data_IF_274729083100
#
_entry.id   IF_274729083100
#
_cell.length_a   1.000
_cell.length_b   1.000
_cell.length_c   1.000
_cell.angle_alpha   90.00
_cell.angle_beta   90.00
_cell.angle_gamma   90.00
#
_symmetry.space_group_name_H-M   'P 1'
#
loop_
_entity.id
_entity.type
_entity.pdbx_description
1 polymer ?
#
# COMPACT_ATOMS: atom_id res chain seq x y z
N UNK A 1 28.96 11.55 55.14
CA UNK A 1 28.96 13.13 54.08
C UNK A 1 29.08 12.37 52.76
N UNK A 2 30.43 11.35 52.54
CA UNK A 2 30.58 10.51 50.94
C UNK A 2 29.53 9.44 50.76
N UNK A 3 28.92 8.81 51.93
CA UNK A 3 27.82 7.87 51.28
C UNK A 3 26.56 8.11 50.73
N UNK A 4 26.33 9.59 51.17
CA UNK A 4 25.02 10.18 50.19
C UNK A 4 25.28 10.85 49.03
N UNK A 5 26.62 11.42 48.74
CA UNK A 5 27.12 11.89 47.55
C UNK A 5 27.21 10.34 46.56
N UNK A 6 27.76 9.12 46.99
CA UNK A 6 27.88 8.38 45.89
C UNK A 6 26.73 7.94 45.61
N UNK A 7 25.53 7.22 46.41
CA UNK A 7 23.96 7.37 46.18
C UNK A 7 23.53 8.44 45.14
N UNK A 8 23.88 9.39 45.49
CA UNK A 8 22.97 10.77 44.49
C UNK A 8 23.28 10.55 43.03
N UNK A 9 24.89 10.21 43.43
CA UNK A 9 25.53 9.86 41.51
C UNK A 9 25.34 8.63 41.12
N UNK A 10 25.16 7.54 41.69
CA UNK A 10 24.25 6.41 41.06
C UNK A 10 23.21 6.46 40.68
N UNK A 11 22.21 6.93 41.57
CA UNK A 11 20.83 7.15 40.96
C UNK A 11 20.66 8.16 39.57
N UNK A 12 21.10 8.83 39.44
CA UNK A 12 21.61 9.82 38.48
C UNK A 12 22.00 8.95 37.14
N UNK A 13 23.52 8.25 37.31
CA UNK A 13 23.52 7.42 36.40
C UNK A 13 22.33 6.22 35.63
N UNK A 14 21.77 5.73 37.01
CA UNK A 14 20.70 4.82 36.45
C UNK A 14 19.90 5.50 35.97
N UNK A 15 19.46 6.72 36.36
CA UNK A 15 18.26 7.13 35.32
C UNK A 15 18.70 7.67 33.70
N UNK A 16 20.02 8.24 33.91
CA UNK A 16 20.41 8.36 32.58
C UNK A 16 20.66 6.98 31.82
N UNK A 17 20.49 5.97 31.94
CA UNK A 17 20.80 4.32 31.39
C UNK A 17 19.42 4.06 30.98
N UNK A 18 18.57 4.55 31.98
CA UNK A 18 17.18 3.99 31.86
C UNK A 18 16.72 4.70 30.55
N UNK A 19 17.13 5.94 30.30
CA UNK A 19 16.18 6.96 29.33
C UNK A 19 16.75 6.48 28.02
N UNK A 20 18.16 6.26 28.24
CA UNK A 20 18.78 5.71 27.09
C UNK A 20 18.53 3.93 26.21
N UNK A 21 17.95 3.42 27.46
CA UNK A 21 17.53 2.34 26.22
C UNK A 21 16.11 2.34 26.30
N UNK A 22 15.17 3.61 26.87
CA UNK A 22 13.87 3.66 26.33
C UNK A 22 14.03 4.34 25.09
N UNK A 23 14.76 5.21 24.62
CA UNK A 23 14.72 5.89 23.55
C UNK A 23 15.65 4.87 22.14
N UNK A 24 16.28 3.78 22.52
CA UNK A 24 16.70 2.79 21.76
C UNK A 24 15.36 1.38 21.27
N UNK A 25 14.67 1.28 22.32
CA UNK A 25 13.34 0.83 22.02
C UNK A 25 12.14 1.23 21.06
N UNK A 26 12.19 2.37 21.27
CA UNK A 26 11.30 3.53 20.40
C UNK A 26 11.72 3.28 18.90
N UNK A 27 13.01 3.09 18.95
CA UNK A 27 13.68 3.37 17.69
C UNK A 27 13.31 2.18 16.66
N UNK A 28 14.01 1.00 17.61
CA UNK A 28 13.40 -0.11 17.13
C UNK A 28 12.16 -0.51 16.64
N UNK A 29 10.68 0.01 17.48
CA UNK A 29 9.73 -0.45 17.32
C UNK A 29 9.50 0.33 15.69
N UNK A 30 9.69 1.91 16.24
CA UNK A 30 9.45 2.54 14.75
C UNK A 30 10.40 2.00 13.35
N UNK A 31 11.47 1.53 13.50
CA UNK A 31 12.23 1.02 12.35
C UNK A 31 11.63 -0.53 12.14
N UNK A 32 11.00 -1.33 12.82
CA UNK A 32 10.51 -2.37 12.58
C UNK A 32 8.95 -2.51 11.88
N UNK A 33 8.26 -0.85 12.20
CA UNK A 33 7.25 -0.50 11.69
C UNK A 33 7.24 0.22 10.73
N UNK A 34 8.52 0.76 10.56
CA UNK A 34 8.89 1.30 8.86
C UNK A 34 9.22 0.02 8.40
N UNK A 35 10.07 -0.47 8.28
CA UNK A 35 10.10 -1.99 7.75
C UNK A 35 8.38 -2.58 7.39
N UNK A 36 7.88 -3.27 7.63
CA UNK A 36 6.74 -3.65 7.73
C UNK A 36 5.48 -2.69 6.72
N UNK A 37 5.56 -1.43 7.01
CA UNK A 37 5.00 -0.23 5.57
C UNK A 37 5.82 -0.70 4.37
N UNK A 38 7.17 -1.06 4.59
CA UNK A 38 7.45 -1.05 3.18
C UNK A 38 7.46 -2.23 2.56
N UNK A 39 7.35 -3.58 3.40
CA UNK A 39 6.80 -4.48 2.67
C UNK A 39 5.70 -4.59 1.85
N UNK A 40 4.91 -3.94 2.70
CA UNK A 40 3.24 -4.22 2.53
C UNK A 40 3.06 -3.27 0.74
N UNK A 41 3.92 -2.05 0.85
CA UNK A 41 3.95 -0.98 -0.24
C UNK A 41 4.33 -1.87 -1.17
N UNK A 42 5.38 -2.75 -1.42
CA UNK A 42 6.35 -3.38 -2.35
C UNK A 42 5.50 -4.72 -3.02
N UNK A 43 4.53 -5.45 -2.04
CA UNK A 43 3.32 -6.57 -2.06
C UNK A 43 2.48 -5.66 -3.46
N UNK A 44 2.05 -4.66 -2.79
CA UNK A 44 1.29 -3.55 -3.19
C UNK A 44 1.54 -3.16 -4.73
N UNK A 45 2.55 -2.72 -4.59
CA UNK A 45 3.20 -1.97 -5.88
C UNK A 45 3.13 -3.60 -6.93
N UNK A 46 3.77 -4.61 -6.63
CA UNK A 46 3.75 -5.43 -7.70
C UNK A 46 2.62 -6.32 -8.17
N UNK A 47 1.67 -5.79 -7.11
CA UNK A 47 0.38 -6.31 -7.46
C UNK A 47 -0.67 -5.84 -8.44
N UNK A 48 -0.08 -4.01 -8.69
CA UNK A 48 -0.72 -3.39 -8.96
C UNK A 48 -0.15 -3.17 -10.44
N UNK A 49 1.40 -3.37 -10.68
CA UNK A 49 1.97 -3.78 -12.05
C UNK A 49 1.38 -4.79 -12.78
N UNK A 50 1.18 -6.11 -11.98
CA UNK A 50 0.46 -7.28 -12.58
C UNK A 50 -0.39 -6.99 -13.00
N UNK A 51 -1.51 -5.77 -12.49
CA UNK A 51 -3.09 -5.80 -12.87
C UNK A 51 -3.23 -4.50 -13.74
N UNK A 52 -2.04 -3.91 -14.19
CA UNK A 52 -2.13 -3.29 -14.84
C UNK A 52 -1.52 -4.05 -16.60
N UNK A 53 -0.77 -5.07 -16.25
CA UNK A 53 -0.20 -5.76 -17.38
C UNK A 53 -1.34 -6.78 -17.82
N UNK A 54 -2.89 -7.16 -17.18
CA UNK A 54 -3.73 -7.87 -17.26
C UNK A 54 -4.76 -6.87 -17.88
N UNK A 55 -4.96 -5.84 -16.98
CA UNK A 55 -5.34 -4.68 -17.78
C UNK A 55 -5.29 -4.21 -19.15
N UNK A 56 -4.27 -4.49 -19.29
CA UNK A 56 -3.72 -3.82 -20.65
C UNK A 56 -3.89 -4.82 -21.89
N UNK A 57 -3.45 -6.46 -21.09
CA UNK A 57 -3.79 -7.27 -22.56
C UNK A 57 -4.80 -8.03 -22.52
N UNK A 58 -5.74 -7.93 -21.74
CA UNK A 58 -7.09 -8.70 -21.84
C UNK A 58 -7.97 -7.67 -21.80
N UNK A 59 -8.04 -6.51 -21.16
CA UNK A 59 -9.06 -5.59 -21.41
C UNK A 59 -10.29 -5.70 -20.91
N UNK A 60 -10.20 -6.25 -19.35
CA UNK A 60 -11.13 -6.98 -18.60
C UNK A 60 -12.45 -6.27 -18.90
N UNK A 61 -13.60 -6.79 -19.28
CA UNK A 61 -15.00 -6.40 -19.91
C UNK A 61 -16.00 -6.90 -18.39
N UNK A 62 -15.60 -7.40 -17.34
CA UNK A 62 -15.83 -7.38 -16.27
C UNK A 62 -15.20 -6.55 -14.92
N UNK A 63 -15.17 -6.69 -13.91
CA UNK A 63 -14.14 -6.88 -12.40
C UNK A 63 -13.68 -7.94 -12.27
N UNK A 64 -12.39 -7.65 -12.47
CA UNK A 64 -11.28 -8.68 -12.45
C UNK A 64 -10.92 -9.12 -11.11
N UNK A 65 -11.08 -9.54 -10.07
CA UNK A 65 -10.33 -9.63 -8.34
C UNK A 65 -9.27 -10.84 -8.69
N UNK A 66 -7.68 -10.61 -8.28
CA UNK A 66 -6.98 -11.78 -8.75
C UNK A 66 -5.98 -11.66 -7.21
N UNK A 67 -5.57 -12.95 -7.13
CA UNK A 67 -3.93 -12.54 -5.39
C UNK A 67 -3.12 -12.63 -6.58
N UNK A 68 -1.64 -11.82 -6.38
CA UNK A 68 -0.52 -12.32 -6.75
C UNK A 68 0.15 -12.46 -5.56
N UNK A 69 1.47 -13.65 -5.16
CA UNK A 69 2.33 -13.91 -3.93
C UNK A 69 3.41 -13.35 -5.06
N UNK A 70 4.31 -12.40 -4.38
CA UNK A 70 5.51 -12.08 -4.34
C UNK A 70 6.55 -12.98 -4.64
N UNK A 71 6.82 -14.50 -3.40
CA UNK A 71 7.65 -15.27 -3.40
C UNK A 71 6.41 -16.32 -2.26
N UNK A 72 6.82 -17.86 -2.64
CA UNK A 72 6.25 -18.62 -2.07
C UNK A 72 6.36 -18.87 -0.70
N UNK A 73 7.79 -18.31 -0.18
CA UNK A 73 8.24 -18.49 0.81
C UNK A 73 7.83 -17.28 1.77
N UNK A 74 7.37 -16.30 1.21
CA UNK A 74 7.12 -14.62 2.33
C UNK A 74 5.50 -14.51 1.67
N UNK A 75 5.19 -14.32 3.21
CA UNK A 75 3.53 -14.11 3.19
C UNK A 75 2.94 -12.96 2.93
N UNK A 76 3.74 -12.41 2.05
CA UNK A 76 3.67 -11.06 1.30
C UNK A 76 2.53 -11.30 -0.32
N UNK A 77 1.39 -11.07 0.18
CA UNK A 77 0.20 -11.35 -0.47
C UNK A 77 -0.69 -10.06 -1.26
N UNK A 78 -0.40 -9.90 -2.33
CA UNK A 78 -1.21 -8.69 -2.91
C UNK A 78 -2.76 -9.21 -3.57
N UNK A 79 -3.77 -8.37 -3.20
CA UNK A 79 -5.24 -8.71 -3.80
C UNK A 79 -5.22 -7.36 -4.60
N UNK A 80 -5.25 -7.94 -6.34
CA UNK A 80 -5.92 -6.80 -7.09
C UNK A 80 -6.90 -7.01 -7.44
N UNK A 81 -8.08 -5.61 -7.65
CA UNK A 81 -8.96 -5.69 -8.55
C UNK A 81 -9.18 -4.35 -9.75
N UNK A 82 -9.79 -4.95 -10.96
CA UNK A 82 -9.65 -4.05 -11.87
C UNK A 82 -10.91 -3.89 -12.21
N UNK A 83 -11.24 -2.50 -12.10
CA UNK A 83 -13.09 -1.96 -12.52
C UNK A 83 -13.21 -1.34 -13.38
N UNK A 84 -13.70 -2.02 -14.80
CA UNK A 84 -14.39 -1.22 -16.09
C UNK A 84 -15.22 0.20 -15.93
N UNK A 85 -15.16 1.24 -16.09
CA UNK A 85 -16.37 2.34 -16.17
C UNK A 85 -16.25 2.59 -17.48
N UNK A 86 -17.44 2.93 -17.67
CA UNK A 86 -17.64 3.52 -18.90
C UNK A 86 -17.92 5.07 -19.08
N UNK A 87 -17.63 5.54 -19.71
CA UNK A 87 -18.24 7.28 -20.10
C UNK A 87 -18.76 7.68 -21.57
N UNK A 88 -20.07 7.45 -21.42
CA UNK A 88 -20.76 7.87 -22.67
C UNK A 88 -20.43 9.67 -22.83
N UNK A 89 -19.47 9.68 -23.47
CA UNK A 89 -19.75 10.79 -24.34
C UNK A 89 -20.92 11.30 -25.04
N UNK A 90 -21.88 12.13 -24.81
CA UNK A 90 -23.04 12.36 -25.71
C UNK A 90 -22.85 13.69 -26.23
N UNK A 91 -22.51 14.13 -27.26
CA UNK A 91 -22.00 15.34 -28.05
C UNK A 91 -23.90 15.91 -28.45
N UNK A 92 -23.85 17.09 -28.17
CA UNK A 92 -25.28 17.21 -28.79
C UNK A 92 -25.65 17.27 -29.93
N UNK A 93 -25.01 16.99 -31.20
CA UNK A 93 -25.22 16.55 -32.62
C UNK A 93 -25.78 14.65 -32.63
N UNK A 94 -24.98 14.33 -31.54
CA UNK A 94 -25.30 12.60 -31.10
C UNK A 94 -27.03 12.62 -30.59
N UNK A 95 -27.35 13.37 -30.29
CA UNK A 95 -28.73 13.89 -29.67
C UNK A 95 -29.93 14.23 -30.86
N UNK A 96 -28.99 14.73 -31.87
CA UNK A 96 -30.41 15.08 -33.11
C UNK A 96 -30.03 13.67 -34.39
N UNK A 97 -29.07 13.26 -34.89
CA UNK A 97 -28.91 12.59 -35.18
C UNK A 97 -28.91 10.93 -35.10
N UNK A 98 -29.13 10.81 -33.79
CA UNK A 98 -29.80 9.26 -33.01
C UNK A 98 -28.69 8.59 -33.34
N UNK A 99 -27.57 8.90 -33.50
CA UNK A 99 -25.98 8.50 -33.63
C UNK A 99 -25.74 8.21 -32.36
N UNK A 100 -24.67 6.92 -31.60
CA UNK A 100 -24.43 6.76 -30.77
C UNK A 100 -22.69 6.69 -30.95
N UNK A 101 -22.11 8.36 -29.89
CA UNK A 101 -20.87 8.22 -30.15
C UNK A 101 -19.83 6.56 -29.22
N UNK A 102 -18.71 6.50 -30.02
CA UNK A 102 -17.83 5.29 -29.57
C UNK A 102 -17.98 5.67 -27.65
N UNK A 103 -18.15 4.76 -27.36
CA UNK A 103 -17.95 4.63 -25.45
C UNK A 103 -16.65 4.81 -25.34
N UNK A 104 -16.05 6.03 -24.36
CA UNK A 104 -14.47 5.88 -23.69
C UNK A 104 -14.46 4.96 -22.35
N UNK A 105 -13.85 4.19 -22.19
CA UNK A 105 -13.40 3.56 -21.49
C UNK A 105 -12.58 3.14 -20.32
N UNK A 106 -12.62 3.63 -19.03
CA UNK A 106 -11.61 3.82 -17.93
C UNK A 106 -11.52 3.05 -16.65
N UNK A 107 -10.08 2.69 -16.89
CA UNK A 107 -9.94 1.31 -15.86
C UNK A 107 -9.56 2.12 -14.80
N UNK A 108 -10.21 1.29 -13.62
CA UNK A 108 -9.77 1.71 -12.17
C UNK A 108 -9.03 0.34 -11.78
N UNK A 109 -7.92 0.50 -11.55
CA UNK A 109 -7.11 -0.81 -10.52
C UNK A 109 -6.58 -0.61 -9.20
N UNK A 110 -7.00 -1.32 -8.33
CA UNK A 110 -6.89 -1.00 -6.93
C UNK A 110 -5.71 -2.41 -6.71
N UNK A 111 -5.04 -2.06 -6.00
CA UNK A 111 -3.70 -3.01 -5.23
C UNK A 111 -3.64 -3.01 -3.74
N UNK A 112 -3.96 -3.78 -2.93
CA UNK A 112 -3.74 -4.06 -1.60
C UNK A 112 -2.87 -5.01 -1.49
N UNK A 113 -1.72 -4.84 -0.70
CA UNK A 113 -0.68 -4.91 -0.21
C UNK A 113 -0.61 -6.05 1.37
N UNK A 114 -0.12 -6.30 1.67
CA UNK A 114 -0.01 -7.12 3.41
C UNK A 114 1.32 -7.30 3.92
N UNK A 115 2.05 -6.40 5.13
CA UNK A 115 3.14 -6.65 5.77
C UNK A 115 3.01 -7.59 7.05
N UNK A 116 4.38 -8.27 7.28
CA UNK A 116 3.87 -8.84 8.81
C UNK A 116 3.61 -9.08 10.15
N UNK A 117 3.87 -7.09 9.80
CA UNK A 117 3.53 -6.42 10.87
C UNK A 117 1.66 -6.27 11.01
N UNK A 118 0.92 -6.81 10.21
CA UNK A 118 -0.21 -6.60 10.25
C UNK A 118 -0.54 -4.74 9.52
N UNK A 119 0.64 -4.76 9.03
CA UNK A 119 0.73 -3.00 7.93
C UNK A 119 -0.07 -3.77 6.62
N UNK A 120 -1.17 -3.27 6.23
CA UNK A 120 -1.73 -2.84 4.58
C UNK A 120 -1.55 -1.29 4.29
N UNK A 121 -1.44 -2.14 2.88
CA UNK A 121 -1.60 -0.63 2.02
C UNK A 121 -2.12 -0.62 1.15
N UNK A 122 -2.99 0.08 0.49
CA UNK A 122 -3.85 0.33 -0.87
C UNK A 122 -3.25 1.58 -1.87
N UNK A 123 -2.99 0.69 -2.98
CA UNK A 123 -2.73 1.72 -4.04
C UNK A 123 -3.60 1.59 -5.46
N UNK A 124 -3.83 2.66 -5.84
CA UNK A 124 -4.79 2.95 -6.60
C UNK A 124 -4.29 3.55 -8.39
N UNK A 125 -4.57 2.70 -9.19
CA UNK A 125 -4.53 3.47 -10.85
C UNK A 125 -5.51 3.70 -11.69
N UNK A 126 -5.36 4.72 -12.44
CA UNK A 126 -6.81 4.93 -13.67
C UNK A 126 -6.22 4.93 -14.53
N UNK A 127 -6.71 4.14 -15.52
CA UNK A 127 -6.23 4.37 -16.82
C UNK A 127 -7.32 4.52 -18.03
N UNK A 128 -7.21 5.23 -18.75
CA UNK A 128 -7.87 5.73 -19.83
C UNK A 128 -7.09 5.06 -21.37
N UNK A 129 -8.54 4.07 -22.13
CA UNK A 129 -8.16 3.75 -22.97
C UNK A 129 -8.74 5.18 -24.14
#
# INVERSE_FOLDING_TARGET
MILVTSLIFLVMLTIIALVSMQDATIQEKMAGNSRDYNLAFQAAESGLRKAEEIARLTQPTSTATGTFMLDAMFKHQSTYNIDRTEIQQRTMQDLEAGVVSPASFVYRIESSGAGPGSANVVLQSTYMD
#
